data_IF_449581494372
#
_entry.id   IF_449581494372
#
_cell.length_a   1.000
_cell.length_b   1.000
_cell.length_c   1.000
_cell.angle_alpha   90.00
_cell.angle_beta   90.00
_cell.angle_gamma   90.00
#
_symmetry.space_group_name_H-M   'P 1'
#
loop_
_entity.id
_entity.type
_entity.pdbx_description
1 polymer ?
#
# COMPACT_ATOMS: atom_id res chain seq x y z
N UNK A 1 22.89 -4.44 3.10
CA UNK A 1 22.81 -3.64 2.54
C UNK A 1 21.82 -2.57 4.03
N UNK A 2 22.01 -1.42 3.62
CA UNK A 2 21.13 -0.89 4.76
C UNK A 2 20.14 0.02 4.32
N UNK A 3 18.80 -1.12 4.60
CA UNK A 3 17.57 -0.09 3.94
C UNK A 3 17.23 1.23 4.90
N UNK A 4 16.81 1.91 3.92
CA UNK A 4 16.19 3.33 4.73
C UNK A 4 14.78 2.79 5.18
N UNK A 5 14.76 2.85 6.96
CA UNK A 5 13.59 3.32 7.34
C UNK A 5 12.65 4.48 7.36
N UNK A 6 10.99 4.08 7.26
CA UNK A 6 10.49 5.33 6.59
C UNK A 6 9.44 5.70 8.22
N UNK A 7 9.26 7.12 8.09
CA UNK A 7 8.64 6.88 9.55
C UNK A 7 7.42 7.72 8.76
N UNK A 8 6.10 7.21 8.61
CA UNK A 8 4.82 7.76 8.11
C UNK A 8 4.15 8.13 8.96
N UNK A 9 3.98 9.96 8.81
CA UNK A 9 3.13 10.96 9.36
C UNK A 9 2.03 11.03 9.30
N UNK A 10 0.95 10.55 9.86
CA UNK A 10 -0.79 10.18 9.73
C UNK A 10 -0.94 12.42 10.26
N UNK A 11 -2.16 12.06 9.72
CA UNK A 11 -3.28 13.76 10.10
C UNK A 11 -3.90 12.98 11.16
N UNK A 12 -4.22 13.48 12.33
CA UNK A 12 -4.43 12.63 13.59
C UNK A 12 -6.00 12.34 13.45
N UNK A 13 -6.27 12.27 12.27
CA UNK A 13 -8.19 12.33 12.00
C UNK A 13 -8.26 10.94 11.02
N UNK A 14 -7.52 10.67 10.55
CA UNK A 14 -7.38 10.25 9.41
C UNK A 14 -6.68 8.31 9.26
N UNK A 15 -7.56 7.64 9.10
CA UNK A 15 -7.36 6.13 9.11
C UNK A 15 -6.31 5.82 8.33
N UNK A 16 -5.51 6.27 6.95
CA UNK A 16 -4.17 6.19 6.19
C UNK A 16 -3.49 7.33 5.47
N UNK A 17 -2.29 7.28 5.22
CA UNK A 17 -2.08 8.43 4.03
C UNK A 17 -2.41 8.55 3.09
N UNK A 18 -3.34 9.15 1.99
CA UNK A 18 -3.40 8.61 0.67
C UNK A 18 -2.73 9.73 0.01
N UNK A 19 -1.48 9.21 -1.17
CA UNK A 19 -1.05 10.32 -1.84
C UNK A 19 -1.32 9.83 -3.13
N UNK A 20 -1.29 11.37 -4.27
CA UNK A 20 -1.02 10.97 -5.86
C UNK A 20 -0.29 11.31 -6.19
N UNK A 21 0.36 10.18 -6.61
CA UNK A 21 2.20 10.70 -7.25
C UNK A 21 1.94 10.61 -8.95
N UNK A 22 2.43 11.78 -9.73
CA UNK A 22 3.17 11.61 -10.90
C UNK A 22 4.62 11.19 -11.07
N UNK A 23 5.00 10.08 -11.31
CA UNK A 23 6.66 9.46 -11.16
C UNK A 23 6.73 9.72 -12.78
N UNK A 24 8.19 10.19 -12.90
CA UNK A 24 9.06 9.63 -14.13
C UNK A 24 9.98 9.10 -13.95
N UNK A 25 10.54 8.72 -14.74
CA UNK A 25 12.04 7.62 -15.15
C UNK A 25 12.99 8.89 -14.55
N UNK A 26 13.03 9.90 -15.17
CA UNK A 26 13.87 10.89 -15.77
C UNK A 26 14.35 11.40 -14.57
N UNK A 27 13.53 11.88 -13.70
CA UNK A 27 13.57 12.99 -12.25
C UNK A 27 13.07 11.83 -10.72
N UNK A 28 12.61 10.63 -11.26
CA UNK A 28 12.44 9.98 -10.11
C UNK A 28 13.42 9.51 -9.14
N UNK A 29 13.72 9.28 -8.04
CA UNK A 29 14.68 8.60 -7.22
C UNK A 29 13.88 8.08 -5.76
N UNK A 30 13.84 6.95 -6.13
CA UNK A 30 13.43 6.13 -4.83
C UNK A 30 14.24 5.32 -4.42
N UNK A 31 14.71 5.35 -3.37
CA UNK A 31 15.70 3.81 -2.55
C UNK A 31 14.49 3.23 -1.83
N UNK A 32 15.10 1.92 -2.09
CA UNK A 32 14.17 1.24 -1.06
C UNK A 32 14.41 1.32 -0.15
N UNK A 33 13.33 0.86 0.82
CA UNK A 33 12.99 1.58 2.22
C UNK A 33 11.74 0.29 2.82
N UNK A 34 11.54 0.83 3.72
CA UNK A 34 10.51 -0.44 4.65
C UNK A 34 9.63 0.51 5.74
N UNK A 35 8.68 0.25 5.92
CA UNK A 35 7.66 1.15 7.50
C UNK A 35 6.83 0.01 7.87
N UNK A 36 6.19 0.01 8.70
CA UNK A 36 5.59 -0.55 9.69
C UNK A 36 4.17 -0.76 8.69
N UNK A 37 3.81 0.31 8.44
CA UNK A 37 2.55 0.32 7.26
C UNK A 37 2.22 -0.11 6.42
N UNK A 38 1.43 -1.44 6.20
CA UNK A 38 0.53 -1.74 4.88
C UNK A 38 0.59 -0.76 3.93
N UNK A 39 0.80 -1.31 2.96
CA UNK A 39 0.80 -0.60 1.64
C UNK A 39 0.72 -0.64 0.48
N UNK A 40 -0.92 -0.06 -0.35
CA UNK A 40 -1.46 -0.51 -1.11
C UNK A 40 -1.34 0.78 -2.40
N UNK A 41 -0.59 0.37 -3.46
CA UNK A 41 -0.18 1.13 -5.02
C UNK A 41 -1.27 0.59 -5.84
N UNK A 42 -2.04 1.70 -6.36
CA UNK A 42 -2.60 1.18 -7.70
C UNK A 42 -1.92 2.53 -8.73
N UNK A 43 -2.24 1.64 -10.02
CA UNK A 43 -1.77 2.48 -11.08
C UNK A 43 -2.93 2.81 -11.96
N UNK A 44 -3.16 4.56 -12.35
CA UNK A 44 -3.80 4.71 -12.58
C UNK A 44 -3.83 5.07 -14.01
N UNK A 45 -2.14 5.56 -14.55
CA UNK A 45 -1.95 5.30 -16.11
C UNK A 45 -0.49 4.89 -15.86
N UNK A 46 -0.24 3.96 -17.23
CA UNK A 46 0.92 3.50 -17.51
C UNK A 46 1.44 2.08 -16.48
N UNK A 47 2.48 2.11 -16.15
CA UNK A 47 3.14 0.94 -15.75
C UNK A 47 4.41 0.85 -14.15
N UNK A 48 4.31 0.34 -13.54
CA UNK A 48 5.24 0.55 -12.44
C UNK A 48 5.86 -1.08 -12.26
N UNK A 49 7.03 -0.42 -11.91
CA UNK A 49 8.38 -1.75 -11.66
C UNK A 49 8.22 -1.40 -10.05
N UNK A 50 7.61 -2.25 -8.99
CA UNK A 50 7.80 -2.77 -7.58
C UNK A 50 8.83 -3.81 -7.06
N UNK A 51 10.08 -3.78 -7.01
CA UNK A 51 10.85 -4.19 -6.02
C UNK A 51 10.77 -4.28 -4.78
N UNK A 52 10.17 -5.97 -4.55
CA UNK A 52 10.04 -6.19 -3.17
C UNK A 52 10.49 -7.34 -2.44
N UNK A 53 10.92 -7.19 -1.42
CA UNK A 53 12.41 -8.21 -0.64
C UNK A 53 13.06 -8.99 -1.88
N UNK A 54 13.42 -8.38 -2.58
CA UNK A 54 14.66 -8.56 -3.80
C UNK A 54 14.02 -9.50 -5.17
N UNK A 55 12.81 -9.32 -4.84
CA UNK A 55 12.00 -9.88 -6.14
C UNK A 55 11.32 -8.84 -6.92
N UNK A 56 10.88 -8.40 -8.23
CA UNK A 56 10.55 -7.23 -8.78
C UNK A 56 9.12 -7.87 -9.59
N UNK A 57 8.12 -6.72 -9.18
CA UNK A 57 6.58 -7.78 -10.13
C UNK A 57 6.51 -5.63 -10.92
N UNK A 58 5.78 -6.49 -12.09
CA UNK A 58 5.20 -5.19 -12.70
C UNK A 58 3.58 -5.13 -12.55
N UNK A 59 3.44 -4.11 -12.18
CA UNK A 59 1.77 -3.90 -12.06
C UNK A 59 1.59 -2.38 -13.26
N UNK A 60 0.31 -3.16 -13.74
CA UNK A 60 0.33 -2.51 -15.08
C UNK A 60 -1.31 -1.70 -14.63
N UNK A 61 -1.77 -0.69 -15.26
CA UNK A 61 -2.58 0.18 -15.27
C UNK A 61 -4.02 -0.18 -15.02
N UNK A 62 -5.05 -0.24 -13.82
CA UNK A 62 -6.18 -0.86 -13.81
C UNK A 62 -5.77 -1.79 -12.40
N UNK A 63 -4.79 -2.31 -12.34
CA UNK A 63 -4.04 -3.22 -11.22
C UNK A 63 -3.22 -2.63 -9.93
N UNK A 64 -3.40 -3.40 -8.97
CA UNK A 64 -2.31 -2.81 -8.13
C UNK A 64 -1.55 -4.04 -6.88
N UNK A 65 -0.77 -3.39 -6.44
CA UNK A 65 0.46 -4.55 -5.76
C UNK A 65 0.03 -4.05 -4.41
N UNK A 66 0.30 -4.59 -2.93
CA UNK A 66 0.56 -4.27 -1.35
C UNK A 66 1.78 -4.72 -1.26
N UNK A 67 2.26 -4.25 -0.21
CA UNK A 67 3.22 -4.52 0.29
C UNK A 67 2.60 -4.27 1.90
N UNK A 68 3.39 -5.57 2.80
CA UNK A 68 2.68 -6.17 4.03
C UNK A 68 3.71 -4.74 5.07
N UNK A 69 3.50 -4.67 6.43
CA UNK A 69 4.05 -4.09 7.11
C UNK A 69 5.50 -5.05 6.86
N UNK A 70 6.82 -4.10 6.86
CA UNK A 70 8.18 -4.45 7.40
C UNK A 70 8.77 -4.73 5.68
N UNK A 71 8.10 -5.06 4.79
CA UNK A 71 8.64 -5.31 3.50
C UNK A 71 9.60 -4.21 3.32
N UNK A 72 10.62 -4.54 2.71
CA UNK A 72 11.48 -3.56 1.92
C UNK A 72 11.17 -3.65 0.37
N UNK A 73 10.94 -2.30 -0.04
CA UNK A 73 10.32 -1.76 -1.41
C UNK A 73 10.43 -0.86 -1.96
N UNK A 74 10.03 -0.66 -3.22
CA UNK A 74 9.96 0.66 -3.72
C UNK A 74 9.17 0.55 -5.03
N UNK A 75 8.52 1.49 -5.34
CA UNK A 75 7.97 2.25 -6.58
C UNK A 75 8.42 2.87 -7.26
N UNK A 76 8.42 2.67 -8.85
CA UNK A 76 9.21 3.46 -9.99
C UNK A 76 8.76 3.41 -11.03
N UNK A 77 8.71 3.82 -12.16
CA UNK A 77 8.19 4.20 -13.47
C UNK A 77 9.18 2.89 -14.54
N UNK A 78 8.65 2.26 -14.98
CA UNK A 78 9.45 1.53 -16.34
C UNK A 78 10.52 2.71 -17.06
N UNK A 79 11.71 2.00 -17.20
CA UNK A 79 12.68 2.70 -17.45
C UNK A 79 12.34 3.91 -19.12
N UNK A 80 12.41 5.04 -19.10
CA UNK A 80 11.69 6.20 -20.22
C UNK A 80 10.51 6.12 -20.25
N UNK A 81 9.41 6.20 -19.32
CA UNK A 81 8.16 6.25 -19.15
C UNK A 81 7.67 7.30 -17.95
N UNK A 82 6.30 7.59 -17.39
CA UNK A 82 6.08 7.98 -16.76
C UNK A 82 4.91 7.09 -16.02
N UNK A 83 4.69 7.01 -14.75
CA UNK A 83 3.42 6.44 -14.23
C UNK A 83 2.73 7.10 -13.08
N UNK A 84 1.34 7.45 -13.21
CA UNK A 84 0.63 7.88 -12.51
C UNK A 84 -0.20 6.94 -11.56
N UNK A 85 0.25 6.98 -10.05
CA UNK A 85 -0.39 5.84 -9.24
C UNK A 85 -1.00 6.62 -7.98
N UNK A 86 -1.93 5.87 -7.26
CA UNK A 86 -2.26 6.20 -5.95
C UNK A 86 -1.46 5.45 -5.16
N UNK A 87 -0.74 6.22 -3.71
CA UNK A 87 -0.51 5.66 -2.65
C UNK A 87 -1.00 5.77 -1.34
N UNK A 88 -1.30 4.25 -0.67
CA UNK A 88 -1.76 4.17 0.34
C UNK A 88 -1.47 3.87 1.18
N UNK A 89 -0.95 4.46 2.55
CA UNK A 89 -0.02 3.86 3.27
C UNK A 89 -1.05 3.52 4.65
N UNK A 90 -1.47 2.46 5.18
CA UNK A 90 -2.56 2.23 5.95
C UNK A 90 -2.35 2.35 7.73
N UNK A 91 -2.56 2.99 8.27
CA UNK A 91 -2.43 2.98 9.46
C UNK A 91 -2.17 1.58 10.68
N UNK A 92 -0.93 1.53 11.37
CA UNK A 92 -0.84 0.13 11.60
C UNK A 92 -1.57 0.28 13.01
N UNK A 93 -1.61 1.28 13.92
CA UNK A 93 -2.45 1.68 15.08
C UNK A 93 -4.14 1.69 14.54
N UNK A 94 -4.50 1.95 13.59
CA UNK A 94 -5.80 1.87 13.47
C UNK A 94 -6.34 0.67 13.23
N UNK A 95 -5.77 -0.40 12.50
CA UNK A 95 -5.76 -1.32 12.16
C UNK A 95 -5.86 -2.35 13.74
N UNK A 96 -5.22 -1.89 14.19
CA UNK A 96 -4.89 -2.50 15.64
C UNK A 96 -5.92 -2.36 16.78
N UNK A 97 -6.88 -1.75 16.16
CA UNK A 97 -8.36 -1.31 17.17
C UNK A 97 -9.40 -2.16 16.86
N UNK A 98 -9.16 -3.07 15.68
CA UNK A 98 -10.11 -4.06 15.49
C UNK A 98 -9.42 -5.27 15.20
N UNK A 99 -8.00 -5.63 15.10
CA UNK A 99 -6.83 -6.64 15.01
C UNK A 99 -6.46 -6.80 16.10
N UNK A 100 -6.64 -7.06 17.10
CA UNK A 100 -5.70 -7.51 18.28
C UNK A 100 -4.26 -7.95 18.04
N UNK A 101 -4.29 -9.04 17.30
CA UNK A 101 -3.35 -9.75 16.36
C UNK A 101 -2.61 -9.01 15.48
N UNK A 102 -2.97 -7.95 14.89
CA UNK A 102 -2.31 -7.73 13.35
C UNK A 102 -0.80 -7.24 13.28
N UNK A 103 0.18 -7.37 14.64
CA UNK A 103 1.61 -7.92 14.45
C UNK A 103 1.81 -9.24 13.80
N UNK A 104 0.69 -9.75 13.55
CA UNK A 104 1.19 -11.75 13.17
C UNK A 104 0.56 -11.80 12.61
N UNK A 105 -0.18 -10.43 11.48
CA UNK A 105 -1.02 -10.75 10.63
C UNK A 105 -0.18 -10.66 9.28
N UNK A 106 -0.54 -10.78 7.80
CA UNK A 106 -0.21 -10.52 6.89
C UNK A 106 -0.87 -10.54 5.95
N UNK A 107 -1.29 -9.97 4.52
CA UNK A 107 -2.01 -9.61 3.98
C UNK A 107 -1.91 -10.54 3.13
N UNK A 108 -2.52 -11.98 2.42
CA UNK A 108 -2.16 -12.63 0.95
C UNK A 108 -3.37 -12.19 0.16
N UNK A 109 -3.02 -12.05 -0.86
CA UNK A 109 -3.64 -11.12 -2.08
C UNK A 109 -3.74 -12.56 -3.25
N UNK A 110 -3.61 -13.77 -2.23
CA UNK A 110 -4.30 -15.33 -3.18
C UNK A 110 -5.52 -15.54 -2.63
N UNK A 111 -6.51 -14.56 -2.82
CA UNK A 111 -8.19 -14.21 -2.47
C UNK A 111 -8.44 -14.79 -3.96
N UNK A 112 -9.99 -14.53 -3.54
CA UNK A 112 -11.04 -15.11 -4.78
C UNK A 112 -10.90 -13.56 -5.81
N UNK A 113 -11.50 -14.24 -7.20
CA UNK A 113 -11.09 -12.64 -8.32
C UNK A 113 -11.94 -11.88 -7.44
N UNK A 114 -13.21 -12.30 -6.96
CA UNK A 114 -14.63 -11.18 -6.80
C UNK A 114 -13.66 -10.65 -5.27
N UNK A 115 -12.87 -10.81 -4.88
CA UNK A 115 -12.38 -10.19 -3.70
C UNK A 115 -11.65 -9.15 -4.13
N UNK A 116 -10.75 -9.52 -4.81
CA UNK A 116 -9.43 -8.65 -6.00
C UNK A 116 -10.38 -7.59 -7.02
N UNK A 117 -11.30 -8.25 -7.21
CA UNK A 117 -12.45 -7.13 -8.18
C UNK A 117 -12.46 -6.01 -7.25
N UNK A 118 -13.55 -6.17 -5.60
CA UNK A 118 -13.65 -5.43 -4.95
C UNK A 118 -12.84 -4.23 -4.41
N UNK A 119 -11.62 -4.73 -4.28
CA UNK A 119 -10.28 -3.98 -3.59
C UNK A 119 -10.26 -2.97 -4.82
N UNK A 120 -10.09 -3.72 -6.25
CA UNK A 120 -9.57 -2.19 -7.55
C UNK A 120 -10.90 -1.40 -7.66
N UNK A 121 -11.95 -2.00 -7.50
CA UNK A 121 -13.30 -1.03 -7.65
C UNK A 121 -13.16 0.46 -6.54
N UNK A 122 -12.37 -0.19 -5.11
CA UNK A 122 -12.41 1.19 -4.22
C UNK A 122 -11.09 1.44 -4.50
N UNK A 123 -10.23 1.56 -4.86
CA UNK A 123 -8.91 2.06 -5.15
C UNK A 123 -8.96 2.62 -6.27
N UNK A 124 -10.06 2.39 -7.27
CA UNK A 124 -10.51 3.28 -8.56
C UNK A 124 -11.22 4.23 -7.96
N UNK A 125 -12.16 4.22 -6.77
CA UNK A 125 -13.03 5.51 -6.51
C UNK A 125 -12.28 6.24 -5.66
N UNK A 126 -10.95 6.02 -4.94
CA UNK A 126 -10.14 6.66 -4.49
C UNK A 126 -9.83 7.48 -5.35
N UNK A 127 -9.07 6.56 -6.44
CA UNK A 127 -8.32 7.38 -7.84
C UNK A 127 -8.88 8.65 -8.81
N UNK A 128 -10.60 8.66 -8.21
CA UNK A 128 -11.09 9.16 -9.28
C UNK A 128 -11.88 10.62 -8.10
N UNK A 129 -11.64 10.17 -6.75
CA UNK A 129 -11.80 11.33 -6.02
C UNK A 129 -11.06 13.01 -6.26
N UNK A 130 -12.51 13.81 -6.78
CA UNK A 130 -11.70 15.36 -6.43
C UNK A 130 -11.26 15.78 -5.08
N UNK A 131 -9.99 16.35 -5.50
CA UNK A 131 -9.85 16.57 -4.03
C UNK A 131 -10.13 17.95 -3.60
N UNK A 132 -10.59 18.57 -4.68
CA UNK A 132 -11.81 19.77 -4.35
C UNK A 132 -12.84 19.96 -3.92
N UNK A 133 -13.35 18.61 -3.73
CA UNK A 133 -14.64 18.70 -3.05
C UNK A 133 -14.43 18.76 -1.59
N UNK A 134 -15.50 19.24 -0.97
CA UNK A 134 -15.74 19.96 0.51
C UNK A 134 -15.83 18.41 1.09
N UNK A 135 -15.96 17.38 0.90
CA UNK A 135 -16.49 16.39 1.41
C UNK A 135 -15.31 15.13 0.98
N UNK A 136 -14.10 15.19 0.16
CA UNK A 136 -13.46 14.69 -0.49
C UNK A 136 -12.80 13.84 0.72
N UNK A 137 -12.27 14.64 1.74
CA UNK A 137 -11.73 13.71 2.94
C UNK A 137 -12.96 12.75 3.47
N UNK A 138 -13.81 13.20 3.73
CA UNK A 138 -15.01 12.24 4.48
C UNK A 138 -15.23 11.34 3.33
N UNK A 139 -15.46 10.95 2.04
CA UNK A 139 -15.18 10.17 0.88
C UNK A 139 -14.40 9.67 1.27
N UNK A 140 -12.99 9.45 1.12
CA UNK A 140 -11.65 9.15 1.13
C UNK A 140 -11.67 8.30 2.11
N UNK A 141 -12.35 8.95 3.56
CA UNK A 141 -11.90 8.11 4.93
C UNK A 141 -13.05 6.59 4.92
N UNK A 142 -14.22 7.01 3.94
CA UNK A 142 -14.95 5.75 4.20
C UNK A 142 -14.91 4.72 3.08
N UNK A 143 -13.98 5.26 1.86
CA UNK A 143 -13.25 4.10 1.45
C UNK A 143 -11.83 3.20 1.83
N UNK A 144 -11.07 4.14 2.59
CA UNK A 144 -10.06 3.77 3.43
C UNK A 144 -10.64 2.51 4.07
N UNK A 145 -11.93 2.91 5.08
CA UNK A 145 -12.31 1.84 5.82
C UNK A 145 -12.84 0.83 5.29
N UNK A 146 -13.84 0.70 3.91
CA UNK A 146 -13.52 -0.30 3.35
C UNK A 146 -12.79 -1.56 2.75
N UNK A 147 -11.52 -0.51 2.58
CA UNK A 147 -10.51 -1.43 1.82
C UNK A 147 -9.69 -2.06 3.31
N UNK A 148 -9.83 -1.38 4.45
CA UNK A 148 -9.65 -2.52 5.72
C UNK A 148 -10.76 -3.18 5.99
N UNK A 149 -12.16 -3.24 5.95
CA UNK A 149 -13.00 -4.54 6.28
C UNK A 149 -12.74 -5.18 4.93
N UNK A 150 -12.06 -4.94 4.10
CA UNK A 150 -11.44 -6.30 2.72
C UNK A 150 -10.59 -7.06 2.94
N UNK A 151 -9.33 -6.50 3.55
CA UNK A 151 -8.13 -6.67 3.90
C UNK A 151 -8.36 -7.73 4.95
N UNK A 152 -8.73 -7.31 6.35
CA UNK A 152 -9.19 -7.81 7.38
C UNK A 152 -10.03 -9.29 7.23
N UNK A 153 -10.81 -9.06 6.25
CA UNK A 153 -12.04 -10.05 6.80
C UNK A 153 -11.64 -11.54 5.60
N UNK A 154 -11.03 -10.93 4.55
CA UNK A 154 -10.66 -11.40 3.35
C UNK A 154 -9.32 -12.32 2.99
N UNK A 155 -8.19 -11.41 3.59
CA UNK A 155 -7.40 -11.26 3.00
C UNK A 155 -5.80 -11.49 4.22
N UNK A 156 -6.29 -11.77 5.66
CA UNK A 156 -5.44 -11.90 6.73
C UNK A 156 -4.79 -13.97 6.42
N UNK A 157 -3.79 -13.61 6.73
CA UNK A 157 -2.87 -15.03 7.51
C UNK A 157 -1.96 -14.73 8.48
N UNK A 158 -1.54 -16.25 9.21
CA UNK A 158 -0.47 -15.35 10.22
C UNK A 158 0.98 -15.38 9.59
N UNK A 159 2.01 -14.59 9.99
CA UNK A 159 3.10 -15.26 10.20
C UNK A 159 3.41 -16.28 10.42
N UNK A 160 3.61 -17.48 9.78
CA UNK A 160 4.61 -18.72 10.77
C UNK A 160 5.63 -18.21 11.13
N UNK A 161 5.63 -18.85 12.19
CA UNK A 161 7.06 -18.34 13.14
C UNK A 161 8.26 -18.79 12.36
N UNK A 162 9.00 -17.75 11.56
CA UNK A 162 9.99 -18.08 10.75
C UNK A 162 11.04 -17.61 11.59
N UNK A 163 12.31 -18.65 12.50
CA UNK A 163 13.58 -18.39 12.70
C UNK A 163 14.31 -17.83 11.94
N UNK A 164 14.42 -16.46 10.96
CA UNK A 164 14.74 -15.66 10.69
C UNK A 164 15.07 -14.46 11.61
N UNK A 165 15.75 -14.14 11.84
CA UNK A 165 16.16 -12.33 12.48
C UNK A 165 16.56 -11.70 11.72
N UNK A 166 16.15 -11.46 10.47
CA UNK A 166 16.54 -10.34 9.14
C UNK A 166 16.26 -9.26 10.26
N UNK A 167 15.92 -8.53 11.05
CA UNK A 167 15.99 -7.10 11.36
C UNK A 167 16.40 -7.07 12.82
N UNK A 168 17.33 -6.34 13.38
CA UNK A 168 17.85 -5.86 14.77
C UNK A 168 16.49 -5.26 15.18
N UNK A 169 15.95 -5.79 16.32
CA UNK A 169 14.70 -5.13 16.72
C UNK A 169 15.60 -3.97 18.03
N UNK A 170 15.56 -2.33 17.55
CA UNK A 170 15.78 -1.44 18.64
C UNK A 170 14.48 -0.94 19.62
#
# INVERSE_FOLDING_TARGET
>A
MNYKYEIINYDQNTPAKVMYLNLSSETHKTELHWHREPELVYVIEGQAECPRNGETTLVNEGDFILFNSEDVHLVRPVVGTSVRLVCIQLSFEYMRMFCKSIDSVVFDLSVSPQTKQKLIEVLQEIAETNPNDEYSTLLQIAHVNKIYYLLLKNCTCFKRATNNPIIPRR
#
